data_IF_828198787381
#
_entry.id   IF_828198787381
#
_cell.length_a   1.000
_cell.length_b   1.000
_cell.length_c   1.000
_cell.angle_alpha   90.00
_cell.angle_beta   90.00
_cell.angle_gamma   90.00
#
_symmetry.space_group_name_H-M   'P 1'
#
loop_
_entity.id
_entity.type
_entity.pdbx_description
1 polymer ?
#
# COMPACT_ATOMS: atom_id res chain seq x y z
N UNK A 1 -5.25 3.77 15.02
CA UNK A 1 -5.46 5.27 14.71
C UNK A 1 -6.40 5.22 14.04
N UNK A 2 -7.94 6.44 14.19
CA UNK A 2 -8.82 6.68 13.64
C UNK A 2 -8.73 7.32 12.29
N UNK A 3 -9.19 6.86 11.98
CA UNK A 3 -9.67 7.50 10.42
C UNK A 3 -10.57 7.88 9.83
N UNK A 4 -10.68 8.87 8.93
CA UNK A 4 -12.52 9.49 8.62
C UNK A 4 -12.27 9.44 7.22
N UNK A 5 -13.10 8.72 6.08
CA UNK A 5 -13.07 8.54 4.61
C UNK A 5 -14.48 8.45 4.48
N UNK A 6 -14.67 8.67 3.29
CA UNK A 6 -16.06 8.96 2.61
C UNK A 6 -16.30 6.94 1.83
N UNK A 7 -17.23 6.92 2.49
CA UNK A 7 -17.74 5.44 1.70
C UNK A 7 -18.69 6.00 0.59
N UNK A 8 -18.19 5.52 -1.00
CA UNK A 8 -19.07 5.14 -1.48
C UNK A 8 -19.16 3.95 -2.31
N UNK A 9 -20.37 3.75 -2.34
CA UNK A 9 -21.51 2.29 -2.55
C UNK A 9 -22.04 2.68 -4.11
N UNK A 10 -22.88 1.57 -4.57
CA UNK A 10 -23.69 2.12 -5.54
C UNK A 10 -25.03 2.74 -5.47
N UNK A 11 -25.45 2.60 -3.99
CA UNK A 11 -26.71 3.55 -3.89
C UNK A 11 -26.45 5.13 -3.37
N UNK A 12 -25.14 5.37 -2.44
CA UNK A 12 -25.10 6.65 -1.60
C UNK A 12 -23.42 6.45 -1.48
N UNK A 13 -23.34 7.52 -0.91
CA UNK A 13 -22.25 8.18 -0.60
C UNK A 13 -22.54 8.75 0.77
N UNK A 14 -21.72 7.96 1.97
CA UNK A 14 -21.89 8.36 3.60
C UNK A 14 -20.06 8.70 3.87
N UNK A 15 -20.01 8.96 5.07
CA UNK A 15 -19.20 8.78 6.01
C UNK A 15 -18.48 7.54 6.79
N UNK A 16 -17.50 7.42 6.94
CA UNK A 16 -16.63 6.37 7.24
C UNK A 16 -15.42 6.19 8.18
N UNK A 17 -15.77 5.50 9.52
CA UNK A 17 -14.85 5.84 10.71
C UNK A 17 -14.21 4.22 10.59
N UNK A 18 -12.98 4.15 10.56
CA UNK A 18 -12.08 3.06 10.39
C UNK A 18 -10.77 2.69 11.54
N UNK A 19 -11.02 2.27 12.53
CA UNK A 19 -9.85 1.65 13.32
C UNK A 19 -8.48 1.00 12.71
N UNK A 20 -7.38 1.91 12.45
CA UNK A 20 -6.24 1.09 12.21
C UNK A 20 -5.16 0.92 13.19
N UNK A 21 -5.28 -0.09 13.53
CA UNK A 21 -3.91 -0.76 14.03
C UNK A 21 -2.38 -1.38 13.86
N UNK A 22 -2.75 -1.54 12.37
CA UNK A 22 -1.23 -2.16 12.01
C UNK A 22 -1.74 -1.73 10.63
N UNK A 23 -0.62 -1.67 9.50
CA UNK A 23 -0.28 -1.03 8.41
C UNK A 23 0.34 -2.67 7.83
N UNK A 24 0.14 -3.17 6.84
CA UNK A 24 1.13 -4.02 6.49
C UNK A 24 1.05 -3.68 4.54
N UNK A 25 2.31 -3.65 3.70
CA UNK A 25 2.29 -3.45 2.42
C UNK A 25 2.55 -5.02 2.06
N UNK A 26 1.99 -5.38 1.31
CA UNK A 26 2.01 -6.93 0.35
C UNK A 26 2.89 -6.22 -1.25
N UNK A 27 4.56 -7.03 -0.80
CA UNK A 27 5.00 -6.40 -2.07
C UNK A 27 5.19 -7.39 -2.72
N UNK A 28 5.57 -7.55 -3.92
CA UNK A 28 5.79 -8.90 -5.05
C UNK A 28 4.08 -9.91 -5.08
N UNK A 29 3.20 -9.07 -4.77
CA UNK A 29 1.74 -9.63 -4.60
C UNK A 29 0.71 -9.11 -6.07
N UNK A 30 2.02 -9.68 -7.27
CA UNK A 30 1.27 -9.95 -8.49
C UNK A 30 0.15 -11.07 -8.92
N UNK A 31 -0.51 -11.02 -9.62
CA UNK A 31 -1.79 -11.73 -9.71
C UNK A 31 -1.37 -13.47 -10.47
N UNK A 32 -0.23 -12.65 -11.64
CA UNK A 32 0.53 -13.49 -12.39
C UNK A 32 2.26 -13.76 -11.88
N UNK A 33 2.11 -15.09 -11.41
CA UNK A 33 3.56 -15.65 -11.28
C UNK A 33 4.39 -16.39 -11.93
N UNK A 34 4.51 -16.33 -13.09
CA UNK A 34 5.13 -15.93 -14.64
C UNK A 34 5.78 -14.78 -14.78
N UNK A 35 4.81 -13.72 -15.12
CA UNK A 35 5.71 -12.44 -15.03
C UNK A 35 5.71 -11.90 -14.00
N UNK A 36 5.38 -12.70 -12.81
CA UNK A 36 6.02 -12.28 -11.13
C UNK A 36 7.71 -12.59 -11.62
N UNK A 37 8.10 -13.86 -11.69
CA UNK A 37 9.22 -14.39 -11.80
C UNK A 37 10.37 -13.68 -13.18
N UNK A 38 9.55 -13.63 -13.76
CA UNK A 38 10.32 -13.26 -14.87
C UNK A 38 10.92 -11.89 -14.51
N UNK A 39 10.29 -10.93 -14.23
CA UNK A 39 10.34 -9.73 -13.25
C UNK A 39 11.69 -9.90 -12.61
N UNK A 40 11.54 -10.99 -11.19
CA UNK A 40 12.87 -11.62 -10.70
C UNK A 40 13.53 -11.95 -11.40
N UNK A 41 13.71 -12.37 -12.03
CA UNK A 41 14.92 -12.94 -13.16
C UNK A 41 15.47 -11.56 -13.80
N UNK A 42 15.29 -10.78 -14.05
CA UNK A 42 15.58 -9.78 -15.06
C UNK A 42 16.19 -8.73 -13.48
N UNK A 43 15.69 -9.11 -12.81
CA UNK A 43 16.23 -8.09 -11.73
C UNK A 43 17.62 -8.62 -10.75
N UNK A 44 17.73 -9.92 -10.75
CA UNK A 44 18.74 -10.71 -10.62
C UNK A 44 19.80 -10.87 -11.81
N UNK A 45 20.04 -10.26 -12.98
CA UNK A 45 20.68 -9.81 -13.61
C UNK A 45 21.46 -8.96 -13.61
N UNK A 46 20.41 -7.60 -12.99
CA UNK A 46 21.08 -6.62 -12.80
C UNK A 46 21.51 -6.82 -11.27
N UNK A 47 21.86 -7.64 -10.51
CA UNK A 47 22.50 -7.70 -9.12
C UNK A 47 21.51 -7.72 -8.05
N UNK A 48 20.35 -7.78 -8.19
CA UNK A 48 19.34 -7.47 -7.59
C UNK A 48 18.70 -8.93 -6.49
N UNK A 49 19.12 -8.72 -5.25
CA UNK A 49 18.73 -10.23 -4.72
C UNK A 49 17.34 -10.77 -4.65
N UNK A 50 16.59 -11.65 -4.84
CA UNK A 50 15.27 -12.06 -5.22
C UNK A 50 14.79 -12.07 -3.63
N UNK A 51 13.69 -11.84 -3.40
CA UNK A 51 12.74 -12.36 -2.53
C UNK A 51 12.82 -13.46 -1.57
N UNK A 52 12.37 -13.66 -0.04
CA UNK A 52 12.62 -15.02 0.36
C UNK A 52 12.02 -15.82 0.45
N UNK A 53 10.44 -14.48 -0.14
CA UNK A 53 8.65 -15.39 -0.69
C UNK A 53 8.26 -14.62 -1.41
N UNK A 54 7.34 -14.74 -1.92
CA UNK A 54 6.09 -13.92 -3.17
C UNK A 54 4.73 -14.79 -2.64
N UNK A 55 3.84 -13.65 -2.17
CA UNK A 55 4.05 -12.08 -1.64
C UNK A 55 5.45 -12.30 -0.67
N UNK A 56 6.18 -11.20 -0.51
CA UNK A 56 6.61 -10.53 1.01
C UNK A 56 5.78 -9.26 1.52
N UNK A 57 5.28 -9.40 3.14
CA UNK A 57 5.35 -8.43 3.44
C UNK A 57 5.89 -7.91 4.69
N UNK A 58 5.57 -6.31 4.32
CA UNK A 58 6.16 -5.13 5.32
C UNK A 58 5.45 -4.85 6.40
N UNK A 59 5.81 -4.43 7.73
CA UNK A 59 4.64 -3.80 8.31
C UNK A 59 5.68 -3.01 8.65
N UNK A 60 4.39 -1.46 8.54
CA UNK A 60 5.12 0.13 8.63
C UNK A 60 3.90 0.05 10.10
N UNK A 61 4.55 1.41 10.81
CA UNK A 61 3.12 2.18 11.70
C UNK A 61 2.09 2.50 10.96
N UNK A 62 1.10 2.01 11.45
CA UNK A 62 -0.56 2.76 11.00
C UNK A 62 -0.51 4.14 11.00
N UNK A 63 0.53 4.77 11.56
CA UNK A 63 0.63 6.54 11.87
C UNK A 63 1.23 7.39 10.34
N UNK A 64 1.67 5.95 9.02
CA UNK A 64 2.11 6.68 8.18
C UNK A 64 1.28 6.99 7.06
N UNK A 65 -0.05 6.37 7.83
CA UNK A 65 -1.18 6.62 7.04
C UNK A 65 -1.85 7.82 7.07
N UNK A 66 -2.02 8.91 5.93
CA UNK A 66 -2.38 9.80 5.84
C UNK A 66 -3.48 10.30 4.77
N UNK A 67 -4.65 10.94 4.25
CA UNK A 67 -5.21 11.48 3.50
C UNK A 67 -4.78 13.25 2.72
N UNK A 68 -3.31 13.62 3.67
CA UNK A 68 -3.34 14.69 2.96
C UNK A 68 -3.45 14.62 1.73
N UNK A 69 -3.22 15.96 1.08
CA UNK A 69 -2.80 15.92 -0.52
C UNK A 69 -1.35 16.33 -0.82
N UNK A 70 -0.08 16.27 0.23
CA UNK A 70 0.57 16.11 0.38
C UNK A 70 1.62 15.28 1.09
N UNK A 71 2.71 15.09 1.22
CA UNK A 71 3.76 14.21 2.53
C UNK A 71 5.21 15.05 2.38
N UNK A 72 5.75 15.26 3.24
CA UNK A 72 6.91 15.49 3.58
C UNK A 72 7.80 14.55 3.51
N UNK A 73 8.95 14.49 2.66
CA UNK A 73 10.19 13.60 2.48
C UNK A 73 11.32 14.15 3.10
N UNK A 74 12.45 13.09 3.88
CA UNK A 74 13.89 13.82 4.08
C UNK A 74 14.41 13.99 2.97
N UNK A 75 14.46 13.92 1.76
CA UNK A 75 14.69 13.69 0.71
C UNK A 75 14.29 14.16 -0.89
N UNK A 76 14.69 14.17 -1.96
CA UNK A 76 14.14 14.10 -3.03
C UNK A 76 14.18 12.89 -3.69
N UNK A 77 14.70 11.32 -2.96
CA UNK A 77 14.82 10.08 -3.55
C UNK A 77 13.91 9.38 -3.18
N UNK A 78 12.35 10.11 -2.89
CA UNK A 78 11.37 9.50 -2.42
C UNK A 78 10.90 9.30 -3.52
N UNK A 79 10.09 8.11 -3.90
CA UNK A 79 8.88 7.72 -5.05
C UNK A 79 7.95 7.21 -4.51
N UNK A 80 6.87 7.27 -5.57
CA UNK A 80 5.27 7.28 -5.11
C UNK A 80 5.11 5.81 -5.72
N UNK A 81 4.09 4.73 -5.21
CA UNK A 81 3.90 3.51 -6.17
C UNK A 81 2.42 3.44 -6.09
N UNK A 82 1.76 3.59 -6.45
CA UNK A 82 0.07 3.64 -6.61
C UNK A 82 -0.39 2.05 -6.37
N UNK A 83 -1.12 1.93 -5.56
CA UNK A 83 -1.25 1.01 -4.36
C UNK A 83 -3.16 0.64 -4.43
N UNK A 84 -3.60 -0.66 -4.38
CA UNK A 84 -4.82 -0.74 -3.93
C UNK A 84 -4.74 -1.00 -2.30
N UNK A 85 -5.52 -0.32 -1.82
CA UNK A 85 -5.50 -0.15 0.13
C UNK A 85 -6.67 -1.02 0.33
N UNK A 86 -6.59 -1.93 1.44
CA UNK A 86 -7.65 -2.73 1.90
C UNK A 86 -7.59 -2.42 3.26
N UNK A 87 -9.00 -2.01 4.03
CA UNK A 87 -9.38 -1.91 5.16
C UNK A 87 -10.07 -2.88 5.41
N UNK A 88 -9.61 -3.61 6.94
CA UNK A 88 -10.80 -4.58 7.24
C UNK A 88 -11.50 -4.33 8.72
N UNK A 89 -12.57 -3.94 8.98
CA UNK A 89 -13.57 -3.60 9.97
C UNK A 89 -14.83 -4.78 10.11
N UNK A 90 -14.83 -4.84 11.26
CA UNK A 90 -16.11 -5.70 11.96
C UNK A 90 -16.79 -6.51 10.87
N UNK A 91 -15.39 -7.61 10.62
CA UNK A 91 -15.87 -8.42 9.31
C UNK A 91 -16.18 -7.97 7.53
N UNK A 92 -16.07 -6.64 7.57
CA UNK A 92 -16.01 -6.56 6.29
C UNK A 92 -14.77 -5.88 6.03
N UNK A 93 -14.86 -5.43 4.43
CA UNK A 93 -13.59 -4.86 3.65
C UNK A 93 -14.08 -3.99 2.87
N UNK A 94 -13.08 -3.25 3.01
CA UNK A 94 -13.38 -2.01 1.94
C UNK A 94 -12.14 -1.73 0.75
N UNK A 95 -12.26 -1.16 0.01
CA UNK A 95 -10.95 -0.78 -1.06
C UNK A 95 -10.95 0.32 -1.23
N UNK A 96 -9.74 0.76 -1.35
CA UNK A 96 -9.33 2.59 -1.75
C UNK A 96 -7.91 2.55 -2.50
N UNK A 97 -7.65 3.82 -3.16
CA UNK A 97 -6.42 4.07 -3.48
C UNK A 97 -5.58 4.21 -2.67
N UNK A 98 -4.17 4.07 -2.49
CA UNK A 98 -2.75 4.74 -1.85
C UNK A 98 -1.50 4.80 -2.63
N UNK A 99 -0.41 5.36 -2.04
CA UNK A 99 0.82 5.35 -2.52
C UNK A 99 1.81 4.43 -1.15
N UNK A 100 2.52 3.61 -1.36
CA UNK A 100 3.47 2.58 -1.20
C UNK A 100 4.30 3.58 -1.48
N UNK A 101 4.67 4.95 -0.96
CA UNK A 101 5.43 5.85 -1.22
C UNK A 101 6.98 5.03 -0.75
N UNK A 102 8.21 5.20 -1.14
CA UNK A 102 9.33 4.65 -0.93
C UNK A 102 10.76 5.45 -0.93
N UNK A 103 11.21 5.82 0.12
CA UNK A 103 12.66 5.83 -0.19
C UNK A 103 13.51 5.04 -1.51
N UNK A 104 14.37 5.87 -2.07
CA UNK A 104 14.54 4.77 -3.05
C UNK A 104 16.35 4.54 -2.50
N UNK A 105 16.23 5.40 -1.94
CA UNK A 105 18.06 5.27 -1.44
C UNK A 105 18.46 4.70 -0.19
N UNK A 106 17.48 5.02 0.87
CA UNK A 106 17.08 3.65 1.89
C UNK A 106 17.19 2.55 1.18
N UNK A 107 16.11 2.51 0.29
CA UNK A 107 15.53 0.89 0.09
C UNK A 107 16.97 0.12 -0.25
N UNK A 108 17.84 0.29 -0.52
CA UNK A 108 18.87 -0.41 -1.03
C UNK A 108 19.68 -0.51 0.43
N UNK A 109 19.41 0.13 1.24
CA UNK A 109 19.85 -0.51 2.68
C UNK A 109 19.47 -1.29 3.34
N UNK A 110 17.82 -1.13 3.02
CA UNK A 110 16.46 -1.86 3.97
C UNK A 110 15.31 -1.85 3.47
N UNK A 111 14.64 -2.64 2.92
CA UNK A 111 13.35 -2.28 1.88
C UNK A 111 12.30 -1.62 3.30
N UNK A 112 12.32 -2.62 4.50
CA UNK A 112 11.60 -2.32 5.55
C UNK A 112 11.67 -0.98 5.50
N UNK A 113 13.09 -0.13 6.42
CA UNK A 113 12.97 0.97 6.61
C UNK A 113 12.78 2.15 5.38
N UNK A 114 13.32 1.96 4.23
CA UNK A 114 12.49 2.65 3.27
C UNK A 114 11.18 3.13 3.31
N UNK A 115 10.45 2.05 3.37
CA UNK A 115 9.08 1.96 3.55
C UNK A 115 8.59 2.42 4.81
N UNK A 116 8.93 2.59 5.91
CA UNK A 116 8.51 3.22 7.52
C UNK A 116 9.07 4.76 7.33
N UNK A 117 9.73 5.07 6.36
CA UNK A 117 10.30 6.07 6.13
C UNK A 117 9.25 7.40 6.00
N UNK A 118 8.78 6.95 4.85
CA UNK A 118 7.53 7.51 3.68
C UNK A 118 5.94 7.68 4.72
N UNK A 119 5.56 8.68 4.74
CA UNK A 119 3.72 8.37 4.69
C UNK A 119 3.56 7.30 3.03
N UNK A 120 2.51 7.18 3.81
CA UNK A 120 1.35 6.41 2.72
C UNK A 120 -0.06 7.78 2.31
N UNK A 121 -0.08 8.12 1.60
CA UNK A 121 -1.07 8.75 1.05
C UNK A 121 -1.91 7.56 0.49
N UNK A 122 -3.18 8.01 1.44
CA UNK A 122 -4.01 7.44 0.74
C UNK A 122 -5.38 8.33 0.17
N UNK A 123 -6.41 7.50 -0.43
CA UNK A 123 -7.26 7.88 -1.55
C UNK A 123 -8.04 8.75 -0.50
N UNK A 124 -9.52 9.73 0.39
CA UNK A 124 -10.08 9.91 1.01
C UNK A 124 -11.57 9.22 0.52
N UNK A 125 -11.60 8.54 -0.39
CA UNK A 125 -12.57 7.76 -0.78
C UNK A 125 -12.58 5.93 -1.12
N UNK A 126 -13.08 5.19 -0.27
CA UNK A 126 -13.35 4.11 -0.77
C UNK A 126 -14.84 2.99 -0.82
N UNK A 127 -14.59 1.70 -1.49
CA UNK A 127 -15.59 1.05 -1.80
C UNK A 127 -15.53 0.17 -1.00
N UNK A 128 -17.66 -0.47 -0.76
CA UNK A 128 -17.48 -2.02 -0.18
C UNK A 128 -16.29 -2.59 -0.87
N UNK A 129 -15.85 -3.49 -0.52
CA UNK A 129 -15.33 -4.45 -1.84
C UNK A 129 -15.72 -5.67 -2.01
N UNK A 130 -17.15 -6.09 -1.85
CA UNK A 130 -18.26 -6.81 -2.02
C UNK A 130 -18.87 -6.28 -3.51
N UNK A 131 -18.77 -5.04 -3.57
CA UNK A 131 -19.75 -4.13 -4.95
C UNK A 131 -18.75 -4.03 -5.59
N UNK A 132 -17.06 -4.13 -5.49
CA UNK A 132 -16.22 -3.47 -6.35
C UNK A 132 -15.23 -4.86 -7.01
N UNK A 133 -15.64 -6.25 -5.80
CA UNK A 133 -14.84 -7.29 -6.04
C UNK A 133 -14.96 -8.33 -7.69
N UNK A 134 -16.51 -7.89 -8.03
CA UNK A 134 -16.31 -8.42 -9.93
C UNK A 134 -15.48 -7.81 -10.85
N UNK A 135 -15.33 -6.61 -10.59
CA UNK A 135 -14.29 -5.45 -11.55
C UNK A 135 -13.12 -5.54 -12.09
#
# INVERSE_FOLDING_TARGET
>A
MKIELRLASADCTDAISLEVSNLVIAGWAARDAEAQEHHIRELEELGVKRPASTPTYYRVSAHRLTTEPAIECSGTASSGEAETVIFAQDGRLYVGLGSDHTDREVEAYGITVSKQMCDKPIAAEVWPFEEVAPH
#
